data_IF_172737270619
#
_entry.id   IF_172737270619
#
_cell.length_a   1.000
_cell.length_b   1.000
_cell.length_c   1.000
_cell.angle_alpha   90.00
_cell.angle_beta   90.00
_cell.angle_gamma   90.00
#
_symmetry.space_group_name_H-M   'P 1'
#
loop_
_entity.id
_entity.type
_entity.pdbx_description
1 polymer ?
#
# COMPACT_ATOMS: atom_id res chain seq x y z
N UNK A 1 -70.94 -9.77 -32.26
CA UNK A 1 -69.75 -10.67 -32.08
C UNK A 1 -68.99 -9.11 -33.06
N UNK A 2 -67.57 -8.36 -32.16
CA UNK A 2 -67.01 -7.74 -32.16
C UNK A 2 -66.83 -6.66 -31.78
N UNK A 3 -65.92 -6.94 -30.55
CA UNK A 3 -65.32 -5.53 -29.53
C UNK A 3 -63.94 -6.71 -29.35
N UNK A 4 -62.85 -6.25 -29.79
CA UNK A 4 -61.55 -6.39 -29.50
C UNK A 4 -61.24 -4.87 -29.66
N UNK A 5 -61.22 -4.10 -29.07
CA UNK A 5 -59.98 -3.31 -27.76
C UNK A 5 -58.97 -3.19 -28.22
N UNK A 6 -58.57 -1.94 -28.80
CA UNK A 6 -57.38 -1.33 -28.79
C UNK A 6 -56.72 -1.12 -27.67
N UNK A 7 -55.72 -2.48 -27.83
CA UNK A 7 -54.77 -2.09 -26.65
C UNK A 7 -53.72 -0.66 -26.64
N UNK A 8 -54.20 -0.33 -25.83
CA UNK A 8 -53.16 1.10 -26.19
C UNK A 8 -51.38 1.19 -26.27
N UNK A 9 -50.40 1.32 -27.42
CA UNK A 9 -49.17 0.85 -27.05
C UNK A 9 -48.33 1.63 -25.93
N UNK A 10 -49.25 2.41 -25.51
CA UNK A 10 -48.59 2.88 -24.13
C UNK A 10 -47.90 1.89 -23.15
N UNK A 11 -49.02 1.55 -22.54
CA UNK A 11 -49.27 0.40 -21.46
C UNK A 11 -48.25 -0.97 -21.90
N UNK A 12 -47.52 -1.18 -23.53
CA UNK A 12 -47.01 -2.14 -23.37
C UNK A 12 -45.33 -1.71 -23.77
N UNK A 13 -45.25 -0.45 -23.82
CA UNK A 13 -44.00 -0.06 -23.56
C UNK A 13 -43.29 0.33 -22.32
N UNK A 14 -44.29 0.89 -21.66
CA UNK A 14 -44.26 0.87 -19.97
C UNK A 14 -43.77 -0.59 -19.42
N UNK A 15 -44.13 -1.60 -19.85
CA UNK A 15 -44.08 -2.38 -19.15
C UNK A 15 -42.98 -3.10 -19.28
N UNK A 16 -42.59 -3.00 -20.52
CA UNK A 16 -41.09 -3.75 -21.10
C UNK A 16 -40.02 -2.81 -20.26
N UNK A 17 -40.29 -1.80 -20.14
CA UNK A 17 -39.16 -0.67 -19.80
C UNK A 17 -38.86 -0.51 -18.25
N UNK A 18 -39.49 -1.01 -17.40
CA UNK A 18 -39.91 -1.85 -15.95
C UNK A 18 -39.19 -2.78 -15.68
N UNK A 19 -39.69 -3.61 -16.76
CA UNK A 19 -38.83 -4.84 -17.05
C UNK A 19 -37.31 -5.38 -17.07
N UNK A 20 -37.21 -4.52 -17.90
CA UNK A 20 -35.56 -4.21 -18.55
C UNK A 20 -34.55 -3.68 -17.05
N UNK A 21 -35.57 -2.56 -16.44
CA UNK A 21 -35.10 -2.18 -15.27
C UNK A 21 -35.24 -3.02 -13.98
N UNK A 22 -35.43 -3.78 -13.45
CA UNK A 22 -35.65 -4.54 -12.67
C UNK A 22 -34.78 -6.00 -13.40
N UNK A 23 -34.67 -6.03 -14.16
CA UNK A 23 -34.16 -7.50 -14.70
C UNK A 23 -32.58 -6.70 -14.37
N UNK A 24 -32.44 -5.58 -14.54
CA UNK A 24 -30.76 -4.84 -14.84
C UNK A 24 -30.24 -4.58 -13.03
N UNK A 25 -31.42 -3.97 -12.73
CA UNK A 25 -31.60 -4.00 -11.04
C UNK A 25 -31.02 -5.39 -10.45
N UNK A 26 -31.85 -6.31 -10.84
CA UNK A 26 -31.61 -8.04 -10.04
C UNK A 26 -30.27 -8.63 -10.80
N UNK A 27 -30.05 -8.21 -11.64
CA UNK A 27 -28.50 -8.72 -12.40
C UNK A 27 -27.29 -7.89 -11.31
N UNK A 28 -27.46 -6.27 -10.92
CA UNK A 28 -26.36 -5.91 -10.09
C UNK A 28 -26.66 -6.32 -8.34
N UNK A 29 -27.84 -6.62 -8.22
CA UNK A 29 -28.14 -6.97 -6.90
C UNK A 29 -27.66 -8.53 -6.33
N UNK A 30 -27.40 -9.35 -7.55
CA UNK A 30 -26.32 -10.72 -7.19
C UNK A 30 -24.84 -10.10 -7.73
N UNK A 31 -24.17 -9.07 -8.22
CA UNK A 31 -23.39 -8.66 -8.72
C UNK A 31 -22.66 -7.97 -7.48
N UNK A 32 -23.42 -7.02 -6.58
CA UNK A 32 -23.07 -6.83 -5.22
C UNK A 32 -23.05 -7.53 -4.16
N UNK A 33 -23.14 -8.76 -4.06
CA UNK A 33 -23.12 -9.78 -2.98
C UNK A 33 -21.81 -10.41 -3.29
N UNK A 34 -21.10 -10.70 -4.49
CA UNK A 34 -19.72 -11.37 -4.11
C UNK A 34 -18.53 -10.48 -3.83
N UNK A 35 -18.91 -8.88 -3.86
CA UNK A 35 -18.15 -7.62 -3.46
C UNK A 35 -17.98 -7.94 -1.99
N UNK A 36 -19.32 -7.72 -1.41
CA UNK A 36 -18.85 -8.19 0.14
C UNK A 36 -18.81 -9.51 0.52
N UNK A 37 -19.17 -10.20 -0.34
CA UNK A 37 -18.27 -11.69 0.30
C UNK A 37 -16.63 -11.21 0.28
N UNK A 38 -16.56 -10.80 -0.49
CA UNK A 38 -14.77 -10.83 -0.61
C UNK A 38 -14.05 -9.71 0.15
N UNK A 39 -14.75 -8.66 0.13
CA UNK A 39 -14.91 -7.67 2.08
C UNK A 39 -14.74 -8.47 2.99
N UNK A 40 -16.02 -9.07 3.26
CA UNK A 40 -15.25 -10.22 4.62
C UNK A 40 -14.14 -11.05 4.57
N UNK A 41 -14.18 -11.82 3.54
CA UNK A 41 -12.59 -12.79 3.30
C UNK A 41 -11.87 -12.39 3.34
N UNK A 42 -11.46 -10.83 2.90
CA UNK A 42 -10.39 -9.43 2.93
C UNK A 42 -10.00 -9.36 4.53
N UNK A 43 -11.58 -9.36 5.75
CA UNK A 43 -11.35 -8.40 6.76
C UNK A 43 -11.07 -9.93 7.46
N UNK A 44 -11.67 -11.19 7.29
CA UNK A 44 -10.75 -12.49 8.19
C UNK A 44 -9.00 -12.71 7.47
N UNK A 45 -8.74 -12.35 6.52
CA UNK A 45 -7.08 -12.59 5.76
C UNK A 45 -6.51 -11.32 6.98
N UNK A 46 -7.10 -10.49 7.30
CA UNK A 46 -6.69 -9.22 7.42
C UNK A 46 -6.17 -9.85 9.01
N UNK A 47 -6.86 -10.33 9.72
CA UNK A 47 -6.58 -10.89 11.01
C UNK A 47 -5.79 -12.37 11.33
N UNK A 48 -5.87 -13.18 10.03
CA UNK A 48 -5.29 -14.40 10.18
C UNK A 48 -3.90 -14.10 9.48
N UNK A 49 -3.71 -12.73 9.20
CA UNK A 49 -1.52 -12.09 8.33
C UNK A 49 -2.00 -13.00 6.93
N UNK A 50 -3.10 -13.48 6.12
CA UNK A 50 -3.17 -13.86 4.92
C UNK A 50 -3.64 -13.10 3.31
N UNK A 51 -3.47 -11.76 3.45
CA UNK A 51 -4.25 -11.10 2.76
C UNK A 51 -3.72 -10.98 1.18
N UNK A 52 -2.32 -11.52 1.06
CA UNK A 52 -1.82 -11.54 -0.18
C UNK A 52 -2.37 -12.51 -0.72
N UNK A 53 -2.23 -13.86 0.14
CA UNK A 53 -3.07 -15.53 -0.84
C UNK A 53 -4.15 -15.02 -1.08
N UNK A 54 -5.37 -14.14 -0.22
CA UNK A 54 -6.63 -14.21 -0.51
C UNK A 54 -6.48 -13.00 -2.01
N UNK A 55 -5.71 -11.96 -2.05
CA UNK A 55 -5.19 -11.28 -3.15
C UNK A 55 -5.06 -12.42 -4.80
N UNK A 56 -3.80 -12.95 -4.52
CA UNK A 56 -3.41 -14.20 -5.60
C UNK A 56 -4.05 -14.71 -5.85
N UNK A 57 -4.71 -15.54 -5.03
CA UNK A 57 -6.56 -16.62 -5.45
C UNK A 57 -7.21 -16.04 -6.28
N UNK A 58 -7.92 -14.50 -5.65
CA UNK A 58 -8.88 -14.35 -6.11
C UNK A 58 -8.43 -13.94 -7.37
N UNK A 59 -7.64 -12.61 -7.72
CA UNK A 59 -6.93 -12.03 -8.95
C UNK A 59 -6.74 -13.00 -10.05
N UNK A 60 -5.85 -14.06 -9.68
CA UNK A 60 -5.77 -15.36 -10.64
C UNK A 60 -6.75 -15.49 -11.47
N UNK A 61 -7.95 -16.27 -10.79
CA UNK A 61 -8.96 -16.54 -11.56
C UNK A 61 -10.19 -14.94 -12.00
N UNK A 62 -10.35 -14.18 -11.38
CA UNK A 62 -10.96 -12.77 -11.74
C UNK A 62 -11.04 -12.32 -13.03
N UNK A 63 -12.31 -11.97 -14.08
CA UNK A 63 -11.98 -11.80 -15.12
C UNK A 63 -12.05 -9.99 -15.29
N UNK A 64 -11.71 -9.79 -16.68
CA UNK A 64 -11.07 -8.08 -16.66
C UNK A 64 -12.27 -7.51 -15.90
N UNK A 65 -13.57 -7.91 -16.13
CA UNK A 65 -15.14 -7.03 -15.93
C UNK A 65 -14.85 -7.08 -14.33
N UNK A 66 -14.49 -7.92 -13.74
CA UNK A 66 -14.53 -8.04 -12.18
C UNK A 66 -13.41 -7.37 -11.70
N UNK A 67 -12.57 -7.32 -11.96
CA UNK A 67 -10.94 -6.43 -11.91
C UNK A 67 -11.58 -4.88 -12.38
N UNK A 68 -12.23 -4.43 -13.21
CA UNK A 68 -12.44 -3.18 -13.61
C UNK A 68 -13.47 -2.71 -12.38
N UNK A 69 -14.51 -3.61 -12.41
CA UNK A 69 -16.06 -3.14 -11.14
C UNK A 69 -15.27 -3.10 -9.61
N UNK A 70 -13.83 -3.69 -9.68
CA UNK A 70 -13.24 -3.56 -8.24
C UNK A 70 -12.68 -2.03 -8.12
N UNK A 71 -12.15 -1.54 -9.45
CA UNK A 71 -11.84 -0.91 -9.32
C UNK A 71 -12.37 0.79 -8.72
N UNK A 72 -13.99 0.47 -8.77
CA UNK A 72 -14.69 1.03 -8.25
C UNK A 72 -15.35 1.40 -6.73
N UNK A 73 -14.98 -0.33 -6.03
CA UNK A 73 -15.34 -0.19 -4.83
C UNK A 73 -15.03 0.68 -3.49
N UNK A 74 -15.74 0.57 -2.74
CA UNK A 74 -15.79 1.82 -1.64
C UNK A 74 -14.53 1.27 -0.52
N UNK A 75 -13.95 -0.18 -0.98
CA UNK A 75 -12.34 -0.52 0.06
C UNK A 75 -11.09 0.39 -1.13
N UNK A 76 -10.62 0.94 -0.26
CA UNK A 76 -9.58 1.93 -1.42
C UNK A 76 -8.47 0.25 -1.32
N UNK A 77 -8.54 -0.36 0.11
CA UNK A 77 -7.16 -1.27 -0.40
C UNK A 77 -7.70 -2.12 -1.93
N UNK A 78 -9.07 -2.72 -1.91
CA UNK A 78 -9.49 -3.59 -2.69
C UNK A 78 -9.63 -2.70 -4.24
N UNK A 79 -10.02 -1.39 -4.41
CA UNK A 79 -10.02 -0.39 -5.60
C UNK A 79 -8.11 -0.37 -5.95
N UNK A 80 -7.32 -0.34 -4.90
CA UNK A 80 -5.85 -0.30 -5.44
C UNK A 80 -5.33 -1.51 -5.74
N UNK A 81 -5.16 -2.63 -5.32
CA UNK A 81 -5.05 -3.54 -5.75
C UNK A 81 -5.69 -4.33 -7.07
N UNK A 82 -6.99 -4.03 -7.52
CA UNK A 82 -7.44 -4.46 -8.61
C UNK A 82 -6.77 -2.95 -9.37
N UNK A 83 -6.83 -2.04 -9.49
CA UNK A 83 -5.85 -0.77 -10.24
C UNK A 83 -4.31 -1.49 -10.85
N UNK A 84 -3.79 -1.97 -9.68
CA UNK A 84 -2.54 -2.75 -9.84
C UNK A 84 -2.68 -3.80 -10.70
N UNK A 85 -3.59 -4.87 -11.16
CA UNK A 85 -3.68 -5.90 -11.55
C UNK A 85 -3.97 -5.63 -12.98
N UNK A 86 -4.91 -4.39 -13.09
CA UNK A 86 -5.23 -4.06 -14.70
C UNK A 86 -3.88 -3.62 -14.99
N UNK A 87 -2.85 -3.13 -14.66
CA UNK A 87 -1.45 -2.61 -14.90
C UNK A 87 -0.72 -3.76 -15.45
N UNK A 88 -0.99 -4.71 -14.37
CA UNK A 88 0.24 -6.23 -14.30
C UNK A 88 -0.67 -6.57 -15.90
N UNK A 89 -1.95 -6.71 -16.05
CA UNK A 89 -2.79 -7.82 -17.39
C UNK A 89 -2.46 -6.46 -18.21
N UNK A 90 -1.98 -5.48 -18.27
CA UNK A 90 -1.86 -4.83 -19.87
C UNK A 90 -0.20 -5.26 -20.29
N UNK A 91 0.59 -6.07 -19.44
CA UNK A 91 1.68 -6.16 -19.81
C UNK A 91 1.48 -7.51 -20.55
N UNK A 92 1.93 -7.75 -22.09
CA UNK A 92 1.59 -8.68 -22.67
C UNK A 92 2.51 -9.95 -22.75
N UNK A 93 3.40 -9.72 -21.95
CA UNK A 93 4.23 -11.26 -21.70
C UNK A 93 4.08 -11.51 -20.77
N UNK A 94 3.35 -11.05 -19.40
CA UNK A 94 3.44 -11.79 -18.38
C UNK A 94 2.27 -13.07 -18.33
N UNK A 95 1.34 -12.63 -19.46
CA UNK A 95 0.03 -13.94 -20.22
C UNK A 95 1.19 -14.75 -21.27
N UNK A 96 2.48 -14.75 -21.09
CA UNK A 96 3.23 -15.66 -22.18
C UNK A 96 3.77 -16.93 -21.19
N UNK A 97 3.59 -18.47 -21.98
CA UNK A 97 3.87 -19.25 -20.77
C UNK A 97 4.95 -19.52 -20.56
N UNK A 98 6.81 -18.64 -21.67
CA UNK A 98 7.45 -18.78 -21.38
C UNK A 98 8.10 -17.19 -21.92
N UNK A 99 8.39 -16.34 -20.87
CA UNK A 99 9.44 -15.34 -20.86
C UNK A 99 10.59 -15.69 -20.79
N UNK A 100 11.54 -15.57 -21.69
CA UNK A 100 13.03 -15.60 -21.13
C UNK A 100 13.18 -14.51 -20.20
N UNK A 101 14.45 -14.83 -19.81
CA UNK A 101 14.86 -14.20 -18.26
C UNK A 101 15.06 -12.73 -18.35
N UNK A 102 14.46 -12.07 -19.32
CA UNK A 102 14.76 -10.44 -19.25
C UNK A 102 13.66 -9.70 -18.20
N UNK A 103 14.50 -8.92 -17.57
CA UNK A 103 13.62 -7.58 -17.08
C UNK A 103 12.39 -7.08 -17.87
N UNK A 104 11.24 -7.37 -17.54
CA UNK A 104 10.29 -6.45 -18.37
C UNK A 104 9.98 -5.01 -17.38
N UNK A 105 9.54 -4.10 -18.81
CA UNK A 105 9.57 -2.68 -18.27
C UNK A 105 8.05 -2.91 -17.92
N UNK A 106 7.29 -2.21 -17.18
CA UNK A 106 6.02 -1.95 -16.93
C UNK A 106 5.70 -0.81 -18.06
N UNK A 107 4.37 -1.02 -18.38
CA UNK A 107 4.22 0.64 -19.66
C UNK A 107 3.84 1.66 -18.84
N UNK A 108 5.14 2.45 -19.34
CA UNK A 108 4.89 3.83 -18.69
C UNK A 108 3.07 4.54 -18.76
N UNK A 109 2.04 4.61 -19.82
CA UNK A 109 1.02 5.27 -20.27
C UNK A 109 0.02 4.26 -18.62
N UNK A 110 0.14 2.99 -18.57
CA UNK A 110 -0.61 1.68 -17.47
C UNK A 110 -0.37 2.73 -16.23
N UNK A 111 1.26 3.23 -15.65
CA UNK A 111 1.71 3.00 -14.33
C UNK A 111 1.37 4.20 -14.35
N UNK A 112 1.52 5.34 -15.25
CA UNK A 112 0.52 6.96 -15.05
C UNK A 112 -0.93 7.02 -14.16
N UNK A 113 -1.29 5.88 -15.60
CA UNK A 113 -2.98 5.55 -14.89
C UNK A 113 -3.12 4.81 -13.73
N UNK A 114 -2.51 4.15 -12.76
CA UNK A 114 -2.19 3.77 -11.64
C UNK A 114 -1.78 4.80 -10.66
N UNK A 115 -0.93 5.77 -10.80
CA UNK A 115 -0.58 6.64 -10.17
C UNK A 115 -1.32 7.73 -9.94
N UNK A 116 -2.16 8.39 -11.14
CA UNK A 116 -3.38 9.19 -11.09
C UNK A 116 -4.56 8.46 -10.51
N UNK A 117 -4.73 7.15 -10.46
CA UNK A 117 -6.00 6.65 -9.43
C UNK A 117 -5.19 6.86 -8.29
N UNK A 118 -4.31 6.12 -7.75
CA UNK A 118 -4.22 6.45 -6.50
C UNK A 118 -4.10 7.89 -5.85
N UNK A 119 -3.72 9.11 -6.62
CA UNK A 119 -3.67 10.11 -5.88
C UNK A 119 -5.52 11.08 -6.09
N UNK A 120 -5.51 10.22 -6.81
CA UNK A 120 -7.56 10.46 -7.36
C UNK A 120 -8.03 10.07 -6.21
N UNK A 121 -7.78 8.72 -6.16
CA UNK A 121 -8.50 8.05 -4.81
C UNK A 121 -8.50 8.38 -3.33
N UNK A 122 -6.83 8.37 -3.25
CA UNK A 122 -6.74 8.60 -1.33
C UNK A 122 -6.71 10.08 -1.75
N UNK A 123 -6.98 11.02 -2.24
CA UNK A 123 -6.55 12.78 -2.43
C UNK A 123 -5.51 13.23 -1.83
N UNK A 124 -4.76 12.38 -2.32
CA UNK A 124 -2.93 12.58 -1.19
C UNK A 124 -2.16 13.15 -2.35
N UNK A 125 -0.81 13.79 -2.05
CA UNK A 125 0.29 13.84 -2.84
C UNK A 125 1.24 12.33 -2.86
N UNK A 126 1.15 11.53 -3.74
CA UNK A 126 1.99 10.34 -3.85
C UNK A 126 3.61 11.14 -3.66
N UNK A 127 4.27 10.64 -2.40
CA UNK A 127 5.38 11.40 -2.73
C UNK A 127 6.29 10.70 -4.02
N UNK A 128 7.35 12.14 -3.55
CA UNK A 128 8.00 12.09 -5.34
C UNK A 128 9.11 10.82 -5.35
N UNK A 129 9.72 10.56 -4.13
CA UNK A 129 10.47 9.27 -4.62
C UNK A 129 9.60 8.11 -4.81
N UNK A 130 8.13 7.44 -4.16
CA UNK A 130 7.69 6.80 -4.30
C UNK A 130 7.41 6.53 -6.15
N UNK A 131 6.91 7.48 -6.54
CA UNK A 131 6.94 7.71 -8.07
C UNK A 131 7.97 7.33 -8.70
N UNK A 132 8.70 8.05 -8.46
CA UNK A 132 10.61 7.65 -8.75
C UNK A 132 10.63 6.42 -8.92
N UNK A 133 10.47 5.54 -7.83
CA UNK A 133 11.09 4.15 -7.82
C UNK A 133 9.55 3.52 -8.67
N UNK A 134 8.58 3.68 -8.18
CA UNK A 134 7.70 2.85 -9.16
C UNK A 134 7.91 2.74 -10.94
N UNK A 135 8.29 4.34 -11.38
CA UNK A 135 8.69 4.29 -12.34
C UNK A 135 9.70 4.19 -13.36
N UNK A 136 10.72 3.22 -12.21
CA UNK A 136 11.48 2.79 -12.43
C UNK A 136 11.07 0.90 -12.30
N UNK A 137 10.28 0.60 -12.17
CA UNK A 137 10.28 -0.63 -11.42
C UNK A 137 10.30 -1.80 -12.74
N UNK A 138 10.76 -2.90 -12.59
CA UNK A 138 10.75 -3.66 -13.45
C UNK A 138 10.40 -5.13 -12.87
N UNK A 139 9.57 -5.73 -13.47
CA UNK A 139 9.32 -7.11 -13.11
C UNK A 139 10.14 -8.47 -13.65
N UNK A 140 10.29 -9.31 -12.99
CA UNK A 140 11.49 -10.39 -13.44
C UNK A 140 10.39 -11.63 -12.79
N UNK A 141 10.60 -12.32 -14.09
CA UNK A 141 9.81 -13.88 -13.55
C UNK A 141 10.69 -14.56 -12.84
N UNK A 142 10.03 -15.00 -11.81
CA UNK A 142 10.83 -16.27 -11.27
C UNK A 142 10.09 -17.38 -11.36
N UNK A 143 10.75 -18.84 -11.60
CA UNK A 143 10.03 -19.56 -11.92
C UNK A 143 10.00 -21.00 -10.63
N UNK A 144 8.72 -19.98 -9.93
CA UNK A 144 8.09 -20.99 -8.75
C UNK A 144 6.91 -20.97 -9.05
N UNK A 145 6.19 -21.94 -8.96
CA UNK A 145 4.88 -22.36 -8.57
C UNK A 145 3.97 -21.02 -8.26
N UNK A 146 4.41 -20.59 -6.94
CA UNK A 146 3.63 -19.43 -6.08
C UNK A 146 3.53 -18.43 -6.58
N UNK A 147 4.88 -17.66 -6.78
CA UNK A 147 4.72 -16.34 -7.39
C UNK A 147 5.61 -16.02 -8.70
N UNK A 148 4.43 -15.94 -9.59
CA UNK A 148 5.57 -16.04 -11.14
C UNK A 148 6.64 -14.61 -11.54
N UNK A 149 6.63 -13.35 -10.06
CA UNK A 149 7.03 -12.41 -10.65
C UNK A 149 7.32 -11.91 -9.36
N UNK A 150 8.96 -11.26 -9.68
CA UNK A 150 9.24 -10.24 -8.28
C UNK A 150 9.63 -8.54 -9.18
N UNK A 151 9.32 -8.05 -8.63
CA UNK A 151 9.41 -6.37 -9.11
C UNK A 151 10.59 -5.70 -8.28
N UNK A 152 11.65 -6.12 -9.13
CA UNK A 152 12.84 -5.52 -8.85
C UNK A 152 12.99 -3.82 -8.59
N UNK A 153 12.84 -3.26 -7.70
CA UNK A 153 12.94 -1.74 -7.40
C UNK A 153 15.14 -1.49 -7.33
N UNK A 154 15.37 -0.41 -8.03
CA UNK A 154 16.41 -0.50 -8.33
C UNK A 154 16.88 1.26 -7.20
N UNK A 155 17.13 1.04 -6.14
CA UNK A 155 17.45 2.17 -4.94
C UNK A 155 18.97 2.37 -4.99
N UNK A 156 19.48 1.47 -5.61
CA UNK A 156 21.38 1.65 -6.02
C UNK A 156 22.06 2.23 -6.97
N UNK A 157 21.15 2.96 -7.48
CA UNK A 157 21.61 3.59 -8.52
C UNK A 157 21.76 5.31 -9.26
N UNK A 158 21.36 6.11 -8.28
CA UNK A 158 21.31 7.39 -8.68
C UNK A 158 20.64 8.24 -6.89
N UNK A 159 21.91 8.21 -6.31
CA UNK A 159 21.84 9.36 -5.26
C UNK A 159 21.01 10.62 -4.74
N UNK A 160 20.25 11.18 -6.80
CA UNK A 160 19.49 11.76 -6.87
C UNK A 160 17.66 11.60 -6.41
N UNK A 161 17.73 10.08 -6.56
CA UNK A 161 16.33 9.53 -6.09
C UNK A 161 16.21 8.85 -4.45
N UNK A 162 17.87 8.96 -4.29
CA UNK A 162 17.49 7.99 -2.61
C UNK A 162 16.83 8.94 -2.27
N UNK A 163 15.22 8.97 -1.55
CA UNK A 163 14.93 9.12 -0.53
C UNK A 163 15.36 9.60 0.88
N UNK A 164 16.43 8.81 0.84
CA UNK A 164 17.12 8.90 2.52
C UNK A 164 18.58 9.52 2.52
N UNK A 165 18.99 9.65 4.06
CA UNK A 165 20.47 9.61 4.08
C UNK A 165 20.57 8.77 5.06
N UNK A 166 22.16 8.76 5.26
CA UNK A 166 22.71 8.20 6.74
C UNK A 166 23.16 9.42 7.47
N UNK A 167 22.49 9.34 8.85
CA UNK A 167 22.67 9.97 9.58
C UNK A 167 24.27 10.26 10.85
N UNK A 168 24.44 11.31 11.30
CA UNK A 168 25.59 11.18 11.89
C UNK A 168 25.79 10.06 12.89
N UNK A 169 24.83 9.54 13.66
CA UNK A 169 24.55 8.55 14.36
C UNK A 169 24.32 6.91 13.70
N UNK A 170 24.34 7.19 12.64
CA UNK A 170 24.62 6.02 11.85
C UNK A 170 23.04 5.47 11.52
N UNK A 171 21.53 6.15 11.58
CA UNK A 171 20.83 5.37 11.32
C UNK A 171 20.38 6.60 9.63
N UNK A 172 19.67 5.92 9.13
CA UNK A 172 19.03 6.04 8.03
C UNK A 172 17.08 7.06 8.47
N UNK A 173 17.34 8.07 7.57
CA UNK A 173 16.08 8.99 7.73
C UNK A 173 16.03 9.51 6.22
N UNK A 174 14.58 10.21 6.10
CA UNK A 174 14.19 11.04 4.83
C UNK A 174 15.35 12.46 4.77
N UNK A 175 15.47 12.70 4.20
CA UNK A 175 16.60 13.75 3.28
C UNK A 175 16.19 15.35 4.65
N UNK A 176 15.05 15.19 4.97
CA UNK A 176 14.26 16.39 5.60
C UNK A 176 14.08 16.06 6.81
N UNK A 177 15.03 15.04 7.35
CA UNK A 177 14.52 14.52 9.11
C UNK A 177 16.23 14.61 9.98
N UNK A 178 16.66 15.21 10.09
CA UNK A 178 17.78 15.19 11.22
C UNK A 178 17.77 14.67 12.42
N UNK A 179 18.65 13.53 12.88
CA UNK A 179 18.29 13.50 14.21
C UNK A 179 19.96 12.99 14.76
N UNK A 180 19.90 13.33 16.28
CA UNK A 180 20.73 13.86 17.16
C UNK A 180 20.35 13.45 18.08
N UNK A 181 21.97 13.01 19.04
CA UNK A 181 21.50 13.08 20.15
C UNK A 181 21.47 14.11 21.00
N UNK A 182 20.51 14.95 21.91
CA UNK A 182 20.49 15.74 22.13
C UNK A 182 21.41 15.82 23.84
N UNK A 183 21.32 16.64 25.08
CA UNK A 183 22.08 16.78 25.47
C UNK A 183 21.46 15.95 26.74
N UNK A 184 20.30 15.41 26.93
CA UNK A 184 20.09 13.84 27.99
C UNK A 184 20.24 13.04 27.57
N UNK A 185 21.15 12.93 26.20
CA UNK A 185 21.50 11.69 25.68
C UNK A 185 20.39 10.79 24.93
N UNK A 186 19.05 11.80 24.99
CA UNK A 186 18.04 11.34 24.28
C UNK A 186 18.15 11.50 23.18
N UNK A 187 16.85 11.02 21.84
CA UNK A 187 17.40 10.92 20.49
C UNK A 187 16.43 12.15 20.17
N UNK A 188 17.04 13.08 19.45
CA UNK A 188 16.08 14.31 18.98
C UNK A 188 16.18 14.21 17.64
N UNK A 189 14.57 14.44 17.18
CA UNK A 189 14.35 14.56 15.70
C UNK A 189 14.32 16.32 15.61
N UNK A 190 14.56 16.40 14.11
CA UNK A 190 14.36 17.47 13.42
C UNK A 190 13.76 17.54 12.02
N UNK A 191 12.45 17.38 12.23
CA UNK A 191 11.42 17.52 11.10
C UNK A 191 11.04 18.59 10.57
N UNK A 192 11.67 19.27 9.64
CA UNK A 192 11.18 20.33 8.72
C UNK A 192 11.68 21.96 9.46
N UNK A 193 12.17 21.36 10.47
CA UNK A 193 13.18 22.28 11.42
C UNK A 193 12.41 22.06 12.72
N UNK A 194 11.27 21.71 12.90
CA UNK A 194 10.33 21.11 14.03
C UNK A 194 10.66 20.43 14.97
N UNK A 195 11.22 20.79 15.88
CA UNK A 195 12.23 19.71 16.97
C UNK A 195 11.27 18.60 18.13
N UNK A 196 11.19 17.55 18.31
CA UNK A 196 11.30 16.52 18.97
C UNK A 196 11.93 15.53 20.04
N UNK A 197 11.66 15.58 21.27
CA UNK A 197 12.69 14.75 21.96
C UNK A 197 11.56 13.73 21.94
N UNK A 198 12.52 12.61 21.40
CA UNK A 198 11.74 11.20 21.30
C UNK A 198 12.01 10.45 22.85
N UNK A 199 10.58 10.19 23.32
CA UNK A 199 11.05 9.37 24.56
C UNK A 199 11.88 8.08 24.72
N UNK A 200 12.94 8.27 25.75
CA UNK A 200 13.82 6.99 25.97
C UNK A 200 13.17 5.53 25.86
N UNK A 201 11.61 5.62 26.40
CA UNK A 201 11.04 4.45 26.27
C UNK A 201 10.66 4.00 25.04
N UNK A 202 11.03 4.50 23.87
CA UNK A 202 10.33 4.27 22.87
C UNK A 202 12.05 4.14 21.89
N UNK A 203 12.72 4.47 22.21
CA UNK A 203 14.06 4.14 21.45
C UNK A 203 15.57 5.16 22.66
N UNK A 204 16.27 3.79 22.72
CA UNK A 204 17.57 4.68 23.85
C UNK A 204 18.26 4.46 23.00
N UNK A 205 19.45 5.22 23.41
CA UNK A 205 20.98 4.99 22.77
C UNK A 205 21.39 4.20 22.32
N UNK A 206 21.22 2.91 23.39
CA UNK A 206 21.71 1.65 23.14
C UNK A 206 21.27 0.77 22.11
N UNK A 207 19.81 0.63 21.97
CA UNK A 207 19.27 0.23 20.88
C UNK A 207 20.05 0.98 19.38
N UNK A 208 20.10 1.80 19.28
CA UNK A 208 20.72 2.98 17.86
C UNK A 208 22.29 2.55 18.04
N UNK A 209 22.63 2.17 19.03
CA UNK A 209 24.32 1.91 18.82
C UNK A 209 24.16 0.50 18.82
N UNK A 210 23.11 -0.10 19.19
CA UNK A 210 23.43 -1.97 18.66
C UNK A 210 22.58 -2.45 17.70
N UNK A 211 22.19 -1.19 17.09
CA UNK A 211 21.83 -0.94 15.05
C UNK A 211 20.63 -2.11 15.55
N UNK A 212 19.94 -2.10 16.64
CA UNK A 212 18.52 -2.80 16.47
C UNK A 212 17.29 -1.97 15.41
N UNK A 213 17.64 -0.87 15.29
CA UNK A 213 16.56 0.19 14.22
C UNK A 213 17.63 0.05 13.66
N UNK A 214 17.01 0.37 12.12
CA UNK A 214 17.91 0.71 11.37
C UNK A 214 17.55 1.81 10.75
N UNK A 215 15.94 2.38 10.41
CA UNK A 215 16.18 4.02 9.75
C UNK A 215 14.79 4.37 10.63
N UNK A 216 14.40 5.43 10.76
CA UNK A 216 13.65 6.20 11.62
C UNK A 216 12.52 7.03 10.69
N UNK A 217 11.36 7.05 10.35
CA UNK A 217 10.81 8.36 9.82
C UNK A 217 9.46 8.93 10.84
N UNK A 218 9.84 9.93 10.29
CA UNK A 218 8.36 10.68 11.55
C UNK A 218 7.54 11.69 10.70
N UNK A 219 6.94 11.87 10.99
CA UNK A 219 5.83 13.25 11.04
C UNK A 219 5.48 13.97 12.31
N UNK A 220 5.51 15.19 12.20
CA UNK A 220 5.28 15.95 13.61
C UNK A 220 4.09 17.02 13.00
N UNK A 221 3.04 16.87 14.06
CA UNK A 221 2.12 17.79 13.94
C UNK A 221 2.30 18.86 15.04
N UNK A 222 0.96 19.19 15.59
CA UNK A 222 0.94 20.55 16.41
C UNK A 222 0.84 19.65 17.86
N UNK A 223 0.14 18.65 17.60
CA UNK A 223 -0.22 18.03 18.84
C UNK A 223 0.30 16.52 19.33
N UNK A 224 0.58 15.43 18.07
CA UNK A 224 1.43 14.16 17.72
C UNK A 224 2.71 14.25 16.76
N UNK A 225 3.44 13.44 17.02
CA UNK A 225 4.72 13.01 15.93
C UNK A 225 4.38 11.35 15.99
N UNK A 226 4.33 11.18 14.76
CA UNK A 226 3.84 9.46 14.14
C UNK A 226 5.10 8.74 13.96
N UNK A 227 5.66 8.13 14.26
CA UNK A 227 7.62 7.69 13.85
C UNK A 227 6.62 5.71 13.68
N UNK A 228 7.55 5.41 12.24
CA UNK A 228 7.73 4.49 11.86
C UNK A 228 9.50 3.92 12.06
N UNK A 229 9.83 2.91 12.26
CA UNK A 229 11.27 2.36 12.95
C UNK A 229 10.93 1.42 12.47
N UNK A 230 11.57 0.64 11.05
CA UNK A 230 12.17 -0.41 10.67
C UNK A 230 13.14 -0.78 11.14
N UNK A 231 13.13 -2.36 12.03
CA UNK A 231 14.13 -2.77 12.14
C UNK A 231 15.23 -3.98 11.51
N UNK A 232 15.64 -3.98 11.99
CA UNK A 232 16.90 -4.96 10.98
C UNK A 232 16.73 -6.61 11.73
N UNK A 233 16.65 -7.73 10.26
CA UNK A 233 16.92 -8.72 10.61
C UNK A 233 15.78 -9.75 10.84
N UNK A 234 14.68 -8.82 11.31
CA UNK A 234 13.20 -9.71 12.07
C UNK A 234 12.67 -10.60 10.35
N UNK A 235 13.08 -10.74 9.49
CA UNK A 235 13.17 -11.57 8.13
C UNK A 235 11.39 -11.58 7.82
N UNK A 236 10.42 -10.96 8.70
CA UNK A 236 9.36 -10.58 8.33
C UNK A 236 9.13 -9.83 7.73
N UNK A 237 9.11 -8.27 7.46
CA UNK A 237 9.36 -7.11 6.74
C UNK A 237 8.18 -6.60 7.46
N UNK A 238 7.82 -6.42 8.91
CA UNK A 238 7.09 -5.96 9.34
C UNK A 238 7.70 -4.79 10.35
N UNK A 239 7.14 -3.91 10.71
CA UNK A 239 7.23 -3.05 11.82
C UNK A 239 6.33 -2.69 12.61
N UNK A 240 6.64 -1.86 14.00
CA UNK A 240 6.03 -0.63 14.73
C UNK A 240 5.69 0.58 14.31
N UNK A 241 4.84 0.91 13.98
CA UNK A 241 4.19 2.29 13.69
C UNK A 241 4.01 3.25 15.56
N UNK A 242 4.65 3.84 15.50
CA UNK A 242 3.83 4.82 16.79
C UNK A 242 3.37 6.10 16.90
N UNK A 243 2.32 6.28 17.71
CA UNK A 243 1.73 7.92 17.44
C UNK A 243 2.25 7.95 19.39
N UNK A 244 2.82 9.40 19.24
CA UNK A 244 3.13 9.91 20.55
C UNK A 244 2.64 11.51 20.52
N UNK A 245 2.00 11.78 21.89
CA UNK A 245 2.18 13.18 22.41
C UNK A 245 3.07 14.04 22.47
N UNK A 246 3.41 14.94 21.33
CA UNK A 246 4.38 16.13 21.52
C UNK A 246 4.82 16.89 22.62
N UNK A 247 3.56 17.35 23.16
CA UNK A 247 3.89 17.77 24.67
C UNK A 247 4.04 17.23 26.04
N UNK A 248 3.97 15.95 26.55
CA UNK A 248 4.83 14.95 27.10
C UNK A 248 5.09 13.68 26.87
N UNK A 249 5.17 13.13 25.59
CA UNK A 249 5.59 12.26 24.88
C UNK A 249 4.95 10.83 25.55
N UNK A 250 3.69 10.82 26.00
CA UNK A 250 2.88 9.58 26.32
C UNK A 250 2.57 9.38 25.03
N UNK A 251 3.01 8.14 24.74
CA UNK A 251 2.03 7.05 23.98
C UNK A 251 0.72 6.83 23.90
N UNK A 252 0.36 7.43 22.56
CA UNK A 252 -1.14 7.50 22.19
C UNK A 252 -1.94 5.92 21.64
N UNK A 253 -0.68 5.16 20.74
CA UNK A 253 -1.41 4.21 20.07
C UNK A 253 -0.29 3.72 20.01
N UNK A 254 0.15 2.19 18.86
CA UNK A 254 1.25 1.56 18.44
C UNK A 254 0.49 0.37 17.90
N UNK A 255 1.17 0.57 16.60
CA UNK A 255 0.15 -0.64 15.57
C UNK A 255 1.68 -1.53 14.69
N UNK A 256 1.02 -2.14 14.30
CA UNK A 256 2.21 -3.64 13.65
C UNK A 256 1.65 -2.77 11.94
N UNK A 257 2.97 -2.52 11.42
CA UNK A 257 2.55 -1.77 9.68
C UNK A 257 3.55 -3.35 9.22
N UNK A 258 2.41 -4.01 8.30
CA UNK A 258 2.64 -5.57 7.64
C UNK A 258 4.30 -5.09 6.51
N UNK A 259 4.41 -3.86 6.16
CA UNK A 259 5.43 -3.47 5.36
C UNK A 259 5.76 -4.66 3.76
N UNK A 260 6.86 -4.64 3.46
CA UNK A 260 6.95 -5.50 2.43
C UNK A 260 6.40 -7.03 2.45
N UNK A 261 6.15 -7.50 3.22
CA UNK A 261 6.31 -9.10 3.85
C UNK A 261 5.54 -9.87 3.29
N UNK A 262 4.23 -9.27 2.98
CA UNK A 262 3.01 -9.91 1.99
C UNK A 262 3.41 -10.57 0.56
N UNK A 263 4.74 -10.67 0.20
CA UNK A 263 5.07 -11.31 -1.31
C UNK A 263 5.57 -12.34 -0.65
N UNK A 264 6.40 -12.96 0.68
CA UNK A 264 6.83 -14.32 1.35
C UNK A 264 8.52 -13.94 -0.13
N UNK A 265 9.19 -14.17 1.16
CA UNK A 265 10.98 -14.34 0.61
C UNK A 265 11.53 -13.41 0.47
N UNK A 266 11.75 -12.94 1.73
CA UNK A 266 13.26 -12.25 1.26
C UNK A 266 14.41 -13.53 1.26
N UNK A 267 14.82 -13.49 -0.47
CA UNK A 267 16.09 -14.38 -0.84
C UNK A 267 17.10 -14.03 0.21
N UNK A 268 17.68 -15.36 0.83
CA UNK A 268 18.35 -15.68 1.88
C UNK A 268 19.76 -14.90 1.38
N UNK A 269 20.10 -13.92 2.43
CA UNK A 269 21.51 -12.89 2.87
C UNK A 269 21.13 -12.03 3.43
N UNK A 270 22.28 -11.69 4.15
CA UNK A 270 22.48 -10.90 5.76
C UNK A 270 22.38 -9.42 5.02
N UNK A 271 22.25 -9.33 3.71
CA UNK A 271 22.65 -8.16 2.74
C UNK A 271 21.17 -7.25 3.06
N UNK A 272 21.98 -5.49 4.14
CA UNK A 272 20.54 -4.52 4.40
C UNK A 272 19.77 -4.04 3.23
N UNK A 273 18.69 -4.61 2.97
CA UNK A 273 17.75 -4.41 2.08
C UNK A 273 16.94 -2.67 2.59
N UNK A 274 17.34 -1.46 1.71
CA UNK A 274 16.99 -0.60 2.18
C UNK A 274 15.73 -0.28 2.52
N UNK A 275 14.82 -0.06 3.01
CA UNK A 275 13.39 0.21 3.61
C UNK A 275 13.25 1.87 3.65
N UNK A 276 12.67 2.04 2.70
CA UNK A 276 11.97 3.78 2.74
C UNK A 276 10.65 3.73 3.17
N UNK A 277 10.13 4.73 3.87
CA UNK A 277 8.80 5.26 4.56
C UNK A 277 8.93 6.31 4.59
N UNK A 278 7.44 7.04 4.15
CA UNK A 278 6.82 8.36 4.13
C UNK A 278 6.04 8.07 4.46
N UNK A 279 5.22 8.75 6.02
CA UNK A 279 4.24 9.11 6.79
C UNK A 279 3.78 10.43 6.49
N UNK A 280 2.17 10.22 5.97
CA UNK A 280 1.55 11.23 5.39
C UNK A 280 0.03 11.48 6.00
N UNK A 281 -0.37 12.53 6.94
CA UNK A 281 -1.68 12.90 7.17
C UNK A 281 -2.53 13.15 6.02
N UNK A 282 -3.60 12.62 6.31
CA UNK A 282 -4.83 12.58 5.43
C UNK A 282 -5.95 12.92 5.92
N UNK A 283 -7.19 13.48 6.13
CA UNK A 283 -8.14 12.99 6.22
C UNK A 283 -8.87 12.28 7.39
N UNK A 284 -7.69 12.59 8.36
CA UNK A 284 -7.97 11.46 9.91
C UNK A 284 -7.12 10.52 9.43
N UNK A 285 -6.56 9.90 8.67
CA UNK A 285 -5.83 8.89 8.41
C UNK A 285 -4.69 9.29 8.39
N UNK A 286 -3.62 8.11 9.15
CA UNK A 286 -2.41 8.14 9.15
C UNK A 286 -1.62 7.49 7.51
N UNK A 287 -1.04 7.87 6.43
CA UNK A 287 -0.94 6.98 5.09
C UNK A 287 0.79 6.77 5.45
N UNK A 288 0.79 5.24 5.14
CA UNK A 288 2.36 5.05 4.94
C UNK A 288 2.58 4.69 3.32
N UNK A 289 3.21 5.35 2.86
CA UNK A 289 3.80 4.79 1.81
C UNK A 289 5.46 4.23 2.08
N UNK A 290 5.44 2.73 1.20
CA UNK A 290 6.59 2.44 1.90
C UNK A 290 6.78 1.62 1.00
N UNK A 291 8.68 1.19 0.70
CA UNK A 291 9.13 0.37 -0.27
C UNK A 291 10.52 -0.33 0.23
N UNK A 292 10.72 -1.47 -0.53
CA UNK A 292 11.59 -2.30 -0.33
C UNK A 292 12.38 -2.95 -1.74
N UNK A 293 13.56 -2.99 -1.66
CA UNK A 293 14.01 -3.97 -3.15
C UNK A 293 13.03 -4.34 -3.90
N UNK A 294 11.76 -4.98 -3.56
CA UNK A 294 10.92 -6.39 -4.04
C UNK A 294 9.76 -5.28 -4.18
N UNK A 295 9.31 -4.31 -3.68
CA UNK A 295 8.11 -4.41 -3.29
C UNK A 295 7.73 -2.53 -3.10
N UNK A 296 6.55 -2.19 -3.10
CA UNK A 296 5.99 -1.16 -2.52
C UNK A 296 4.96 -1.09 -2.29
N UNK A 297 4.30 -0.27 -0.72
CA UNK A 297 3.01 -0.63 0.01
C UNK A 297 2.39 0.63 0.33
N UNK A 298 1.22 0.85 0.73
CA UNK A 298 0.70 1.77 1.12
C UNK A 298 -0.12 1.00 2.00
N UNK A 299 -0.38 1.69 3.19
CA UNK A 299 -0.84 1.29 4.65
C UNK A 299 -1.81 2.61 4.89
N UNK A 300 -3.02 2.63 5.22
CA UNK A 300 -3.55 3.49 5.89
C UNK A 300 -4.12 3.21 7.54
N UNK A 301 -4.09 4.21 8.64
CA UNK A 301 -4.05 3.94 9.92
C UNK A 301 -4.95 4.91 10.17
N UNK A 302 -6.31 4.73 11.15
CA UNK A 302 -7.29 5.90 11.92
C UNK A 302 -6.14 6.84 12.85
N UNK A 303 -5.70 8.07 12.33
CA UNK A 303 -4.91 8.64 13.24
C UNK A 303 -5.30 9.05 14.86
N UNK A 304 -6.90 8.92 15.21
CA UNK A 304 -7.21 8.69 16.61
C UNK A 304 -6.51 7.37 17.14
N UNK A 305 -6.99 6.19 16.84
CA UNK A 305 -6.91 4.54 17.29
C UNK A 305 -5.27 4.08 16.66
N UNK A 306 -4.84 4.10 15.46
CA UNK A 306 -3.76 3.57 14.58
C UNK A 306 -4.53 2.07 14.42
N UNK A 307 -5.83 1.94 14.45
CA UNK A 307 -6.36 0.87 13.81
C UNK A 307 -6.07 0.95 12.19
N UNK A 308 -5.70 -0.29 11.26
CA UNK A 308 -5.87 -0.20 9.91
C UNK A 308 -7.14 -0.32 8.95
N UNK A 309 -7.08 0.88 8.33
CA UNK A 309 -8.18 1.03 7.48
C UNK A 309 -8.40 -0.20 5.80
N UNK A 310 -7.08 0.32 5.57
CA UNK A 310 -6.50 -0.44 4.35
C UNK A 310 -5.13 -0.90 3.87
N UNK A 311 -5.16 -1.89 3.38
CA UNK A 311 -3.59 -2.11 2.87
C UNK A 311 -3.28 -2.40 1.36
N UNK A 312 -2.37 -1.97 0.83
CA UNK A 312 -1.80 -2.23 -0.55
C UNK A 312 -0.45 -2.64 -0.78
N UNK A 313 -0.28 -3.75 -1.52
CA UNK A 313 1.22 -3.64 -2.10
C UNK A 313 1.49 -4.12 -3.26
N UNK A 314 2.72 -4.04 -4.25
CA UNK A 314 2.55 -4.67 -5.17
C UNK A 314 3.63 -6.13 -5.75
N UNK A 315 3.37 -6.67 -4.49
CA UNK A 315 3.58 -7.72 -4.42
C UNK A 315 2.89 -8.52 -4.50
N UNK A 316 2.04 -9.28 -5.67
CA UNK A 316 1.70 -10.80 -5.73
C UNK A 316 2.42 -12.00 -5.60
#
# INVERSE_FOLDING_TARGET
>A
MGWLKSLDCRVFFSVVLIGLWTAQQACHAKDDDWVDQLKVRLQAAKKDGDVDVFYREYFSTASDTHVEVLTTCSDDGLALQASWEQLLRSVPHLLAKRPETKKLKLSRIQLARFLGFTNGRLKVNIPTWWDAQLSQMTAIKVNTRVTPYIFGLSFNGNEEHNPYHTTGIGLDAPKEIEIVFGSKNQLELSVDGDLFEVPSWLIDKDRVQNREVESITALLTDQYCYLAMPEYGNGSGSYTMWCVRRTDGSKMWSTEVGGPSWGGYTIGGPTRVPHHVTIVLNRGSVLLFGGDMDSMYIEAFAAEDGKLQFRFCTLD
#
